data_IF_242757186784
#
_entry.id   IF_242757186784
#
_cell.length_a   1.000
_cell.length_b   1.000
_cell.length_c   1.000
_cell.angle_alpha   90.00
_cell.angle_beta   90.00
_cell.angle_gamma   90.00
#
_symmetry.space_group_name_H-M   'P 1'
#
loop_
_entity.id
_entity.type
_entity.pdbx_description
1 polymer ?
#
# COMPACT_ATOMS: atom_id res chain seq x y z
N UNK A 1 -21.79 13.73 9.78
CA UNK A 1 -21.58 14.10 8.27
C UNK A 1 -20.22 13.68 7.58
N UNK A 2 -20.49 11.97 6.95
CA UNK A 2 -19.27 11.74 6.21
C UNK A 2 -18.72 12.55 4.99
N UNK A 3 -17.90 12.78 5.05
CA UNK A 3 -17.23 14.08 3.59
C UNK A 3 -16.89 12.48 2.61
N UNK A 4 -17.65 12.57 1.89
CA UNK A 4 -17.49 11.57 0.42
C UNK A 4 -16.78 12.82 -0.43
N UNK A 5 -15.58 12.40 -0.17
CA UNK A 5 -14.12 12.91 -1.11
C UNK A 5 -14.39 11.93 -2.22
N UNK A 6 -14.89 12.91 -3.77
CA UNK A 6 -14.28 11.73 -4.93
C UNK A 6 -13.49 11.73 -5.29
N UNK A 7 -12.57 10.11 -5.04
CA UNK A 7 -11.40 10.56 -5.19
C UNK A 7 -11.11 9.51 -6.69
N UNK A 8 -10.71 9.96 -8.21
CA UNK A 8 -10.62 9.45 -9.12
C UNK A 8 -9.70 7.90 -8.68
N UNK A 9 -10.24 6.84 -9.70
CA UNK A 9 -9.42 5.54 -9.51
C UNK A 9 -8.02 5.92 -9.39
N UNK A 10 -7.73 6.82 -10.53
CA UNK A 10 -6.17 6.72 -10.89
C UNK A 10 -5.16 7.63 -10.04
N UNK A 11 -6.34 7.95 -9.11
CA UNK A 11 -5.40 8.81 -7.57
C UNK A 11 -5.30 7.59 -6.96
N UNK A 12 -5.95 6.87 -6.80
CA UNK A 12 -6.10 5.73 -5.63
C UNK A 12 -4.73 4.67 -6.23
N UNK A 13 -4.77 4.57 -7.89
CA UNK A 13 -3.70 3.59 -8.17
C UNK A 13 -2.55 4.09 -8.01
N UNK A 14 -2.26 5.43 -8.42
CA UNK A 14 -1.01 5.96 -7.69
C UNK A 14 -0.75 5.98 -6.53
N UNK A 15 -1.36 6.72 -5.57
CA UNK A 15 -1.74 6.42 -4.21
C UNK A 15 -0.84 4.63 -3.89
N UNK A 16 -1.74 4.10 -4.30
CA UNK A 16 -0.97 2.25 -3.96
C UNK A 16 0.58 2.16 -4.07
N UNK A 17 0.97 2.50 -5.91
CA UNK A 17 2.00 2.29 -6.46
C UNK A 17 2.86 3.22 -5.57
N UNK A 18 3.07 4.78 -5.06
CA UNK A 18 3.90 5.27 -4.53
C UNK A 18 3.86 4.65 -3.16
N UNK A 19 2.96 4.13 -1.97
CA UNK A 19 3.15 3.45 -0.73
C UNK A 19 4.35 1.97 -1.02
N UNK A 20 3.69 1.43 -2.10
CA UNK A 20 4.40 0.45 -2.27
C UNK A 20 5.75 0.57 -2.53
N UNK A 21 6.51 1.76 -3.24
CA UNK A 21 7.58 1.74 -3.39
C UNK A 21 8.39 2.61 -2.37
N UNK A 22 7.56 3.57 -1.95
CA UNK A 22 8.07 3.83 -0.22
C UNK A 22 8.24 2.29 0.75
N UNK A 23 7.68 1.88 1.08
CA UNK A 23 7.68 0.87 2.11
C UNK A 23 9.01 -0.45 1.11
N UNK A 24 8.93 -0.49 -0.01
CA UNK A 24 10.29 -1.26 -0.39
C UNK A 24 11.52 -0.63 -0.26
N UNK A 25 11.34 0.84 -0.12
CA UNK A 25 12.76 1.85 -0.30
C UNK A 25 12.90 1.66 1.38
N UNK A 26 11.84 1.92 2.36
CA UNK A 26 12.54 1.86 3.77
C UNK A 26 12.93 0.52 4.34
N UNK A 27 11.96 -0.42 3.91
CA UNK A 27 12.71 -2.20 3.97
C UNK A 27 14.02 -2.21 3.36
N UNK A 28 14.28 -1.59 2.19
CA UNK A 28 15.80 -1.73 1.75
C UNK A 28 16.70 -1.11 2.67
N UNK A 29 16.34 0.44 3.38
CA UNK A 29 17.08 0.89 3.65
C UNK A 29 17.32 0.52 4.74
N UNK A 30 16.49 0.31 5.98
CA UNK A 30 16.49 -0.49 7.08
C UNK A 30 17.77 -1.43 7.46
N UNK A 31 17.35 -2.32 6.44
CA UNK A 31 18.30 -3.65 6.10
C UNK A 31 19.57 -3.23 6.03
N UNK A 32 20.26 -1.94 4.84
CA UNK A 32 21.28 -1.60 4.82
C UNK A 32 22.27 -0.87 5.95
N UNK A 33 20.80 -0.01 6.59
CA UNK A 33 21.48 0.27 7.95
C UNK A 33 21.58 -0.53 8.82
N UNK A 34 21.36 -1.19 9.50
CA UNK A 34 21.38 -2.70 9.96
C UNK A 34 22.81 -3.23 10.43
N UNK A 35 22.89 -3.54 8.68
CA UNK A 35 23.89 -4.51 8.33
C UNK A 35 25.07 -4.00 8.34
N UNK A 36 25.22 -2.21 8.02
CA UNK A 36 26.60 -1.48 8.37
C UNK A 36 27.54 -1.75 9.36
N UNK A 37 28.79 -2.20 8.48
CA UNK A 37 29.98 -2.74 9.76
C UNK A 37 30.64 -1.84 10.36
N UNK A 38 30.53 -2.32 11.61
CA UNK A 38 31.70 -1.59 12.48
C UNK A 38 32.93 -2.34 12.11
N UNK A 39 33.25 -2.78 12.02
CA UNK A 39 34.19 -3.28 11.53
C UNK A 39 35.68 -2.68 11.89
N UNK A 40 36.40 -2.85 13.02
CA UNK A 40 38.05 -1.75 12.58
C UNK A 40 37.91 -0.47 13.15
N UNK A 41 36.36 -0.13 13.61
CA UNK A 41 36.25 1.10 14.60
C UNK A 41 36.77 0.86 15.92
N UNK A 42 37.49 1.93 16.84
CA UNK A 42 37.70 1.82 17.88
C UNK A 42 36.44 1.62 18.92
N UNK A 43 36.50 1.29 20.17
CA UNK A 43 35.34 1.15 20.95
C UNK A 43 34.34 1.73 21.34
N UNK A 44 35.31 3.08 21.40
CA UNK A 44 33.81 4.00 21.53
C UNK A 44 33.46 4.81 20.35
N UNK A 45 33.81 4.82 19.22
CA UNK A 45 33.25 5.13 17.61
C UNK A 45 32.44 3.85 17.34
N UNK A 46 32.23 2.65 17.96
CA UNK A 46 31.35 1.13 17.52
C UNK A 46 30.15 1.79 18.89
N UNK A 47 30.38 2.20 19.90
CA UNK A 47 29.36 2.20 20.38
C UNK A 47 28.54 3.97 20.60
N UNK A 48 28.97 4.70 19.72
CA UNK A 48 28.22 5.88 19.18
C UNK A 48 27.63 5.84 18.09
N UNK A 49 28.03 4.63 17.15
CA UNK A 49 27.45 4.29 16.20
C UNK A 49 26.46 3.43 16.38
N UNK A 50 26.47 2.73 17.49
CA UNK A 50 25.28 1.50 17.73
C UNK A 50 24.41 2.35 18.35
N UNK A 51 24.45 3.63 19.22
CA UNK A 51 23.71 3.91 19.80
C UNK A 51 23.21 5.02 19.11
N UNK A 52 23.94 5.82 17.77
CA UNK A 52 23.03 6.23 16.44
C UNK A 52 22.04 5.35 15.23
N UNK A 53 22.48 3.62 15.47
CA UNK A 53 22.02 2.97 14.53
C UNK A 53 20.91 2.52 15.13
N UNK A 54 20.44 1.89 16.33
CA UNK A 54 19.41 1.06 16.55
C UNK A 54 18.38 2.10 16.41
N UNK A 55 18.08 3.55 17.15
CA UNK A 55 17.16 3.86 16.90
C UNK A 55 16.54 4.27 15.70
N UNK A 56 17.39 4.51 14.82
CA UNK A 56 17.10 4.91 13.46
C UNK A 56 16.53 3.56 12.29
N UNK A 57 16.97 2.28 12.88
CA UNK A 57 16.73 1.13 12.06
C UNK A 57 15.20 1.01 12.81
N UNK A 58 15.15 1.15 13.83
CA UNK A 58 13.38 1.00 14.64
C UNK A 58 12.78 1.71 14.25
N UNK A 59 12.93 3.31 13.76
CA UNK A 59 11.96 4.23 13.29
C UNK A 59 11.71 4.03 11.48
N UNK A 60 12.75 3.63 10.87
CA UNK A 60 12.84 3.58 9.42
C UNK A 60 11.65 1.92 9.41
N UNK A 61 11.79 0.85 10.03
CA UNK A 61 10.95 -0.09 10.12
C UNK A 61 9.41 -0.12 10.30
N UNK A 62 9.39 0.89 11.63
CA UNK A 62 7.97 1.21 11.04
C UNK A 62 7.50 2.02 10.54
N UNK A 63 8.07 3.53 10.13
CA UNK A 63 7.67 3.66 9.15
C UNK A 63 7.69 3.23 7.55
N UNK A 64 8.30 2.17 7.21
CA UNK A 64 8.11 0.78 6.34
C UNK A 64 6.87 0.23 6.48
N UNK A 65 6.63 -0.38 8.05
CA UNK A 65 5.11 -1.28 8.22
C UNK A 65 4.16 -0.21 7.84
N UNK A 66 4.28 1.04 8.30
CA UNK A 66 3.00 1.71 8.06
C UNK A 66 2.90 2.47 7.06
N UNK A 67 4.04 2.74 5.69
CA UNK A 67 3.43 2.38 4.70
C UNK A 67 3.08 1.58 3.50
N UNK A 68 3.69 0.18 3.93
CA UNK A 68 2.91 -1.61 3.46
C UNK A 68 1.71 -1.02 3.89
N UNK A 69 1.31 -0.80 5.32
CA UNK A 69 -0.51 -0.71 6.11
C UNK A 69 -1.04 -0.03 4.94
N UNK A 70 -0.61 1.25 4.36
CA UNK A 70 -1.45 2.43 3.60
C UNK A 70 -1.78 1.19 2.42
N UNK A 71 -0.76 0.52 1.57
CA UNK A 71 -0.93 0.45 0.43
C UNK A 71 -1.86 -0.81 0.32
N UNK A 72 -1.65 -1.29 1.39
CA UNK A 72 -3.08 -2.60 2.31
C UNK A 72 -4.19 -2.30 2.05
N UNK A 73 -4.67 -1.30 2.82
CA UNK A 73 -5.74 -0.59 2.90
C UNK A 73 -6.57 -0.10 1.40
N UNK A 74 -5.70 0.66 0.36
CA UNK A 74 -6.04 1.11 -0.26
C UNK A 74 -6.57 -0.15 -1.92
N UNK A 75 -5.81 -1.84 -1.67
CA UNK A 75 -5.95 -2.82 -1.79
C UNK A 75 -7.31 -3.00 -1.81
N UNK A 76 -7.84 -3.33 -0.19
CA UNK A 76 -8.99 -3.62 0.33
C UNK A 76 -9.77 -2.83 0.43
N UNK A 77 -9.97 -1.42 -0.27
CA UNK A 77 -11.38 -0.69 -0.97
C UNK A 77 -11.09 -0.87 -2.32
N UNK A 78 -10.38 -1.49 -2.92
CA UNK A 78 -10.70 -1.73 -4.17
C UNK A 78 -11.14 -3.16 -4.07
N UNK A 79 -10.82 -3.94 -3.56
CA UNK A 79 -11.71 -5.03 -3.47
C UNK A 79 -13.07 -5.25 -3.16
N UNK A 80 -13.30 -3.90 -1.86
CA UNK A 80 -14.91 -3.97 -1.59
C UNK A 80 -15.30 -2.95 -3.28
N UNK A 81 -14.85 -2.02 -3.95
CA UNK A 81 -15.43 -1.48 -4.53
C UNK A 81 -15.82 -2.44 -5.90
N UNK A 82 -14.58 -3.51 -6.20
CA UNK A 82 -15.10 -4.70 -7.54
C UNK A 82 -16.46 -4.85 -7.07
N UNK A 83 -16.24 -6.00 -5.25
CA UNK A 83 -17.82 -6.70 -5.19
C UNK A 83 -18.94 -5.29 -5.52
N UNK A 84 -19.11 -4.43 -5.16
CA UNK A 84 -20.04 -3.10 -4.83
C UNK A 84 -20.82 -2.90 -6.32
N UNK A 85 -19.77 -3.16 -6.85
CA UNK A 85 -19.45 -2.81 -8.61
C UNK A 85 -20.52 -4.49 -9.56
N UNK A 86 -19.99 -5.46 -9.04
CA UNK A 86 -20.14 -6.98 -9.76
C UNK A 86 -21.95 -6.82 -8.78
N UNK A 87 -22.25 -6.76 -7.87
CA UNK A 87 -23.37 -6.96 -6.94
C UNK A 87 -24.47 -6.00 -8.07
N UNK A 88 -23.73 -4.83 -8.33
CA UNK A 88 -25.13 -3.88 -8.89
C UNK A 88 -25.21 -4.09 -10.16
N UNK A 89 -23.79 -4.42 -10.86
CA UNK A 89 -24.16 -4.93 -12.42
C UNK A 89 -25.00 -6.14 -12.46
N UNK A 90 -25.36 -7.04 -11.72
CA UNK A 90 -26.43 -8.45 -11.42
C UNK A 90 -27.84 -7.69 -11.47
N UNK A 91 -27.39 -6.53 -10.55
CA UNK A 91 -29.21 -6.25 -9.99
C UNK A 91 -29.47 -5.49 -11.69
N UNK A 92 -28.80 -4.47 -12.33
CA UNK A 92 -29.06 -3.78 -13.70
C UNK A 92 -29.46 -5.36 -14.89
N UNK A 93 -28.29 -6.18 -14.65
CA UNK A 93 -28.66 -7.02 -15.75
C UNK A 93 -30.55 -7.91 -15.36
N UNK A 94 -30.37 -7.92 -14.17
CA UNK A 94 -32.08 -8.61 -13.31
C UNK A 94 -33.20 -7.72 -14.12
N UNK A 95 -32.91 -6.50 -14.29
CA UNK A 95 -33.74 -5.78 -14.96
C UNK A 95 -34.16 -5.41 -16.12
N UNK A 96 -32.91 -6.12 -17.26
CA UNK A 96 -32.95 -6.17 -18.56
C UNK A 96 -34.03 -7.16 -19.04
N UNK A 97 -34.30 -6.78 -20.60
CA UNK A 97 -35.40 -7.72 -20.74
C UNK A 97 -34.66 -9.21 -21.01
N UNK A 98 -34.60 -10.33 -21.24
CA UNK A 98 -34.58 -11.49 -21.38
C UNK A 98 -32.97 -11.97 -22.52
N UNK A 99 -33.74 -11.34 -23.75
CA UNK A 99 -32.96 -11.12 -24.69
C UNK A 99 -31.65 -10.28 -24.14
N UNK A 100 -31.21 -9.65 -23.18
CA UNK A 100 -29.97 -8.98 -22.97
C UNK A 100 -29.73 -9.58 -21.59
N UNK A 101 -29.82 -10.57 -21.07
CA UNK A 101 -29.46 -10.82 -19.70
C UNK A 101 -28.30 -10.89 -19.54
N UNK A 102 -27.77 -11.88 -20.77
CA UNK A 102 -26.20 -12.38 -20.92
C UNK A 102 -25.28 -11.07 -21.84
N UNK A 103 -25.69 -9.98 -21.69
CA UNK A 103 -24.72 -9.01 -22.54
C UNK A 103 -23.69 -8.81 -21.17
N UNK A 104 -22.46 -8.53 -22.32
CA UNK A 104 -21.26 -8.31 -20.90
C UNK A 104 -21.20 -7.21 -20.76
N UNK A 105 -20.69 -6.27 -19.84
CA UNK A 105 -20.57 -4.76 -19.24
C UNK A 105 -19.52 -4.31 -19.49
N UNK A 106 -19.48 -3.99 -20.85
CA UNK A 106 -17.78 -2.77 -20.93
C UNK A 106 -16.88 -2.77 -20.23
N UNK A 107 -15.83 -3.13 -19.72
CA UNK A 107 -15.30 -2.70 -18.58
C UNK A 107 -15.12 -3.53 -17.74
N UNK A 108 -15.32 -4.57 -17.47
CA UNK A 108 -14.31 -5.71 -16.76
C UNK A 108 -12.62 -5.99 -17.19
N UNK A 109 -12.18 -6.21 -16.56
CA UNK A 109 -10.65 -6.58 -17.08
C UNK A 109 -10.65 -8.07 -17.77
#
# INVERSE_FOLDING_TARGET
MAVTLDVPFEVLRTAKIKWDEAADELDGNWRRLHKSSIAGFSAEVTAAVEAFREPWVDEIKVAGERAQAHSDEIVLFGQRVWLADADQAERVRALLPWAHSDAGIAGQP
#
